data_IF_756169678475
#
_entry.id   IF_756169678475
#
_cell.length_a   1.000
_cell.length_b   1.000
_cell.length_c   1.000
_cell.angle_alpha   90.00
_cell.angle_beta   90.00
_cell.angle_gamma   90.00
#
_symmetry.space_group_name_H-M   'P 1'
#
loop_
_entity.id
_entity.type
_entity.pdbx_description
1 polymer ?
#
# COMPACT_ATOMS: atom_id res chain seq x y z
N UNK A 1 94.35 -19.92 19.32
CA UNK A 1 93.80 -21.01 18.72
C UNK A 1 92.54 -21.18 20.02
N UNK A 2 91.81 -20.44 19.20
CA UNK A 2 90.77 -20.80 18.20
C UNK A 2 89.56 -21.91 18.92
N UNK A 3 88.62 -21.19 19.10
CA UNK A 3 87.14 -21.09 18.43
C UNK A 3 86.02 -20.71 18.31
N UNK A 4 85.03 -20.27 17.72
CA UNK A 4 84.20 -20.20 17.03
C UNK A 4 82.70 -19.85 17.93
N UNK A 5 81.81 -19.23 18.53
CA UNK A 5 80.42 -18.99 18.56
C UNK A 5 79.89 -20.08 19.67
N UNK A 6 78.21 -20.11 19.92
CA UNK A 6 77.93 -19.36 19.37
C UNK A 6 76.62 -18.35 20.11
N UNK A 7 76.36 -16.99 20.22
CA UNK A 7 74.82 -16.81 20.26
C UNK A 7 74.57 -17.08 21.62
N UNK A 8 73.79 -16.04 22.40
CA UNK A 8 72.70 -15.81 23.49
C UNK A 8 71.10 -15.76 22.53
N UNK A 9 70.77 -16.78 22.69
CA UNK A 9 69.19 -16.74 22.51
C UNK A 9 68.45 -15.83 23.63
N UNK A 10 67.87 -14.69 23.17
CA UNK A 10 66.62 -14.51 23.93
C UNK A 10 65.47 -15.50 23.62
N UNK A 11 64.87 -15.49 24.93
CA UNK A 11 63.72 -16.38 25.28
C UNK A 11 62.48 -15.92 23.98
N UNK A 12 62.26 -16.77 23.54
CA UNK A 12 61.23 -16.93 22.93
C UNK A 12 60.00 -16.42 23.69
N UNK A 13 58.81 -15.73 22.66
CA UNK A 13 57.68 -15.09 23.26
C UNK A 13 56.77 -16.52 23.82
N UNK A 14 56.45 -16.29 25.28
CA UNK A 14 55.22 -17.24 25.79
C UNK A 14 54.37 -17.00 24.48
N UNK A 15 54.47 -18.42 24.24
CA UNK A 15 52.99 -19.02 23.34
C UNK A 15 51.61 -18.42 24.03
N UNK A 16 51.66 -17.67 23.72
CA UNK A 16 49.72 -17.45 24.38
C UNK A 16 49.09 -18.60 23.65
N UNK A 17 48.37 -19.24 24.06
CA UNK A 17 47.68 -20.77 23.87
C UNK A 17 46.65 -20.46 23.18
N UNK A 18 46.35 -21.08 21.92
CA UNK A 18 45.12 -21.23 20.84
C UNK A 18 43.99 -20.41 21.86
N UNK A 19 43.61 -19.75 21.95
CA UNK A 19 42.80 -18.25 21.64
C UNK A 19 41.31 -19.28 20.86
N UNK A 20 40.40 -20.23 21.86
CA UNK A 20 39.64 -20.68 21.19
C UNK A 20 39.06 -20.16 20.02
N UNK A 21 39.66 -20.80 19.14
CA UNK A 21 38.68 -20.46 17.88
C UNK A 21 37.73 -21.17 17.61
N UNK A 22 36.60 -20.44 17.82
CA UNK A 22 35.36 -21.04 17.48
C UNK A 22 35.10 -21.73 15.92
N UNK A 23 34.36 -23.04 16.07
CA UNK A 23 34.60 -23.65 14.86
C UNK A 23 34.07 -23.00 13.91
N UNK A 24 34.04 -23.02 12.96
CA UNK A 24 33.63 -22.64 11.79
C UNK A 24 32.25 -23.06 11.61
N UNK A 25 30.64 -22.55 11.62
CA UNK A 25 29.46 -22.62 12.05
C UNK A 25 29.38 -23.86 10.47
N UNK A 26 28.89 -25.00 11.11
CA UNK A 26 28.31 -26.40 10.43
C UNK A 26 27.87 -25.51 8.93
N UNK A 27 28.39 -26.23 8.02
CA UNK A 27 27.45 -26.34 6.87
C UNK A 27 26.11 -26.30 6.82
N UNK A 28 25.44 -24.99 6.20
CA UNK A 28 23.66 -24.81 6.84
C UNK A 28 23.35 -26.19 5.94
N UNK A 29 22.73 -26.72 6.68
CA UNK A 29 21.64 -28.05 5.90
C UNK A 29 21.30 -27.06 4.94
N UNK A 30 21.38 -27.79 3.76
CA UNK A 30 20.46 -26.58 2.29
C UNK A 30 19.10 -26.49 2.71
N UNK A 31 19.00 -25.31 2.40
CA UNK A 31 17.61 -24.86 3.30
C UNK A 31 16.44 -25.29 2.89
N UNK A 32 15.76 -25.76 3.77
CA UNK A 32 14.69 -26.62 3.61
C UNK A 32 13.25 -25.44 2.64
N UNK A 33 13.55 -24.26 3.16
CA UNK A 33 12.35 -23.31 2.40
C UNK A 33 13.45 -22.93 0.87
N UNK A 34 14.49 -22.81 0.59
CA UNK A 34 14.71 -22.70 -0.78
C UNK A 34 14.46 -23.82 -1.96
N UNK A 35 14.74 -25.22 -1.26
CA UNK A 35 14.12 -26.13 -2.08
C UNK A 35 12.69 -26.19 -2.09
N UNK A 36 12.01 -25.64 -1.32
CA UNK A 36 10.28 -25.46 -1.47
C UNK A 36 10.09 -24.39 -2.35
N UNK A 37 10.41 -23.34 -2.33
CA UNK A 37 10.14 -22.05 -3.16
C UNK A 37 9.88 -22.84 -5.06
N UNK A 38 10.65 -23.36 -5.50
CA UNK A 38 11.20 -23.80 -6.64
C UNK A 38 9.34 -24.77 -7.05
N UNK A 39 8.70 -25.61 -5.94
CA UNK A 39 7.74 -26.02 -6.00
C UNK A 39 5.93 -25.17 -5.78
N UNK A 40 6.28 -23.92 -5.31
CA UNK A 40 5.44 -22.94 -5.48
C UNK A 40 5.07 -23.28 -6.99
N UNK A 41 5.74 -23.27 -7.68
CA UNK A 41 5.75 -22.97 -9.56
C UNK A 41 5.23 -24.42 -10.24
N UNK A 42 4.85 -25.42 -9.40
CA UNK A 42 4.79 -26.78 -10.30
C UNK A 42 3.37 -26.50 -10.87
N UNK A 43 2.99 -26.87 -11.48
CA UNK A 43 1.58 -26.91 -12.46
C UNK A 43 0.20 -28.04 -11.52
N UNK A 44 0.98 -28.78 -10.44
CA UNK A 44 0.00 -29.96 -9.63
C UNK A 44 -0.38 -28.71 -8.47
N UNK A 45 -1.72 -28.18 -8.50
CA UNK A 45 -2.28 -27.78 -7.58
C UNK A 45 -1.91 -28.58 -6.10
N UNK A 46 -2.08 -29.74 -5.85
CA UNK A 46 -1.60 -30.73 -4.65
C UNK A 46 0.03 -30.02 -3.90
N UNK A 47 0.82 -30.17 -5.11
CA UNK A 47 2.44 -29.59 -4.65
C UNK A 47 2.11 -28.38 -4.49
N UNK A 48 1.85 -27.42 -5.36
CA UNK A 48 1.68 -26.11 -4.73
C UNK A 48 0.85 -25.88 -3.04
N UNK A 49 0.40 -26.42 -3.13
CA UNK A 49 -0.65 -26.10 -1.55
C UNK A 49 0.27 -26.68 -1.04
N UNK A 50 0.41 -27.85 -0.51
CA UNK A 50 1.65 -28.74 -0.18
C UNK A 50 3.15 -27.58 0.01
N UNK A 51 3.48 -27.02 -0.48
CA UNK A 51 4.50 -25.85 -0.65
C UNK A 51 3.92 -25.25 0.05
N UNK A 52 3.32 -24.37 -0.10
CA UNK A 52 2.10 -23.12 0.81
C UNK A 52 2.35 -23.16 1.73
N UNK A 53 1.94 -24.55 2.59
CA UNK A 53 1.74 -25.02 3.76
C UNK A 53 2.83 -25.32 4.57
N UNK A 54 4.09 -25.60 3.84
CA UNK A 54 5.47 -25.99 4.07
C UNK A 54 6.29 -24.45 4.25
N UNK A 55 6.27 -23.66 3.67
CA UNK A 55 6.41 -22.28 3.71
C UNK A 55 6.12 -21.56 4.87
N UNK A 56 4.40 -21.76 5.24
CA UNK A 56 3.77 -21.04 6.10
C UNK A 56 4.66 -21.44 7.48
N UNK A 57 4.52 -22.81 7.41
CA UNK A 57 5.10 -23.67 8.83
C UNK A 57 6.41 -23.16 9.15
N UNK A 58 7.73 -22.89 8.11
CA UNK A 58 8.68 -22.25 8.29
C UNK A 58 9.38 -20.92 8.73
N UNK A 59 7.51 -19.95 8.63
CA UNK A 59 8.17 -18.40 8.85
C UNK A 59 8.91 -17.80 8.61
N UNK A 60 9.42 -17.31 9.53
CA UNK A 60 10.56 -15.86 8.80
C UNK A 60 11.17 -16.88 8.33
N UNK A 61 12.05 -17.71 8.27
CA UNK A 61 13.03 -18.16 7.63
C UNK A 61 12.85 -17.89 6.07
N UNK A 62 11.45 -18.59 5.42
CA UNK A 62 10.68 -18.55 4.25
C UNK A 62 10.64 -16.91 4.07
N UNK A 63 9.79 -16.15 4.90
CA UNK A 63 9.71 -14.83 4.48
C UNK A 63 10.83 -13.99 4.00
N UNK A 64 12.26 -14.22 4.70
CA UNK A 64 13.27 -13.43 3.57
C UNK A 64 13.58 -14.41 2.66
N UNK A 65 13.46 -15.75 2.43
CA UNK A 65 13.74 -15.99 0.97
C UNK A 65 12.99 -15.71 0.03
N UNK A 66 11.65 -15.70 0.40
CA UNK A 66 10.64 -15.38 -0.30
C UNK A 66 10.47 -13.56 -0.99
N UNK A 67 10.79 -12.84 0.14
CA UNK A 67 10.87 -11.74 -0.51
C UNK A 67 11.87 -11.29 -1.45
N UNK A 68 13.10 -11.96 -0.97
CA UNK A 68 13.97 -11.84 -2.29
C UNK A 68 13.90 -12.49 -3.40
N UNK A 69 13.46 -13.60 -3.38
CA UNK A 69 13.00 -14.15 -4.35
C UNK A 69 12.00 -12.94 -5.63
N UNK A 70 10.81 -12.30 -4.69
CA UNK A 70 9.86 -11.18 -5.28
C UNK A 70 10.56 -10.25 -6.04
N UNK A 71 11.66 -9.99 -4.88
CA UNK A 71 12.49 -8.64 -5.48
C UNK A 71 13.33 -8.90 -6.91
N UNK A 72 13.60 -10.01 -7.05
CA UNK A 72 14.59 -10.59 -8.03
C UNK A 72 13.64 -11.28 -9.20
N UNK A 73 12.21 -11.37 -9.01
CA UNK A 73 11.46 -12.29 -9.98
C UNK A 73 11.11 -10.67 -11.11
N UNK A 74 10.94 -11.63 -12.30
CA UNK A 74 10.71 -10.65 -13.08
C UNK A 74 9.00 -10.21 -13.58
N UNK A 75 8.62 -8.66 -13.18
CA UNK A 75 7.37 -8.40 -12.61
C UNK A 75 6.21 -9.18 -13.97
N UNK A 76 6.69 -9.64 -15.21
CA UNK A 76 5.23 -10.06 -15.71
C UNK A 76 5.47 -11.51 -15.53
N UNK A 77 5.90 -12.38 -15.23
CA UNK A 77 6.21 -13.38 -14.65
C UNK A 77 5.05 -13.77 -14.06
N UNK A 78 3.88 -15.42 -14.39
CA UNK A 78 2.75 -15.66 -13.72
C UNK A 78 3.21 -16.01 -12.48
N UNK A 79 4.65 -15.90 -11.70
CA UNK A 79 4.92 -16.04 -10.73
C UNK A 79 4.42 -15.37 -9.75
N UNK A 80 3.63 -14.14 -9.60
CA UNK A 80 3.44 -12.93 -8.61
C UNK A 80 2.56 -13.20 -8.54
N UNK A 81 1.93 -13.88 -8.52
CA UNK A 81 0.50 -14.48 -7.93
C UNK A 81 0.63 -15.37 -6.88
N UNK A 82 1.46 -16.43 -6.63
CA UNK A 82 1.69 -17.28 -6.33
C UNK A 82 2.80 -16.57 -5.31
N UNK A 83 3.67 -16.11 -5.34
CA UNK A 83 4.50 -15.28 -4.30
C UNK A 83 3.81 -14.67 -3.32
N UNK A 84 2.99 -13.66 -3.96
CA UNK A 84 1.79 -12.99 -3.09
C UNK A 84 1.07 -13.85 -1.75
N UNK A 85 0.35 -14.73 -2.84
CA UNK A 85 -0.03 -15.52 -2.00
C UNK A 85 0.66 -16.64 -0.83
N UNK A 86 1.60 -17.13 -1.29
CA UNK A 86 2.95 -17.57 -0.01
C UNK A 86 3.49 -16.71 1.45
N UNK A 87 3.73 -15.45 0.47
CA UNK A 87 3.71 -14.62 1.60
C UNK A 87 2.86 -14.27 2.48
N UNK A 88 1.48 -13.87 1.84
CA UNK A 88 0.10 -13.89 2.68
C UNK A 88 0.02 -15.06 3.66
N UNK A 89 0.31 -16.03 3.36
CA UNK A 89 0.08 -17.07 4.32
C UNK A 89 1.26 -16.97 5.15
N UNK A 90 2.41 -16.88 5.00
CA UNK A 90 3.27 -16.75 6.23
C UNK A 90 2.56 -15.24 7.16
N UNK A 91 2.44 -14.08 6.50
CA UNK A 91 1.65 -12.92 7.23
C UNK A 91 2.61 -12.22 7.50
N UNK A 92 2.45 -11.50 8.83
CA UNK A 92 3.03 -10.19 9.70
C UNK A 92 4.42 -10.29 9.72
N UNK A 93 5.52 -11.63 9.66
CA UNK A 93 6.45 -11.40 9.80
C UNK A 93 7.35 -10.69 8.28
N UNK A 94 6.77 -11.03 7.32
CA UNK A 94 7.04 -10.24 6.04
C UNK A 94 6.67 -8.99 6.03
N UNK A 95 6.30 -8.31 6.82
CA UNK A 95 5.94 -6.42 6.59
C UNK A 95 7.72 -6.01 6.85
N UNK A 96 8.22 -6.03 7.83
CA UNK A 96 9.36 -5.49 7.95
C UNK A 96 10.42 -5.88 6.57
N UNK A 97 10.44 -6.79 6.31
CA UNK A 97 11.08 -7.15 5.17
C UNK A 97 10.66 -7.01 4.19
N UNK A 98 9.87 -6.29 3.17
CA UNK A 98 9.12 -5.83 2.52
C UNK A 98 9.32 -4.37 2.28
N UNK A 99 9.34 -4.02 3.92
CA UNK A 99 9.71 -2.16 4.40
C UNK A 99 10.50 -1.93 3.57
N UNK A 100 12.14 -2.96 4.17
CA UNK A 100 13.13 -2.76 4.15
C UNK A 100 13.77 -2.63 2.65
N UNK A 101 13.04 -3.72 2.07
CA UNK A 101 13.28 -3.71 0.30
C UNK A 101 12.61 -2.36 -0.61
N UNK A 102 11.25 -1.86 -0.23
CA UNK A 102 11.00 -0.54 -0.41
C UNK A 102 11.99 0.59 -0.08
N UNK A 103 12.77 0.74 0.82
CA UNK A 103 13.19 1.56 1.58
C UNK A 103 14.05 1.92 0.53
N UNK A 104 14.99 0.50 -0.20
CA UNK A 104 16.57 0.24 -0.99
C UNK A 104 15.76 0.90 -2.28
N UNK A 105 14.69 1.11 -2.95
CA UNK A 105 14.35 0.96 -4.22
C UNK A 105 14.23 2.93 -4.19
N UNK A 106 14.55 3.18 -5.32
CA UNK A 106 14.91 4.88 -6.02
C UNK A 106 13.43 4.95 -6.94
N UNK A 107 12.85 6.14 -7.32
CA UNK A 107 12.24 6.57 -8.05
C UNK A 107 12.22 5.77 -9.92
N UNK A 108 11.55 4.82 -9.60
CA UNK A 108 11.38 3.66 -11.03
C UNK A 108 10.83 4.86 -12.29
N UNK A 109 12.18 4.31 -12.97
CA UNK A 109 12.65 4.37 -14.32
C UNK A 109 12.41 3.94 -15.50
N UNK A 110 12.10 2.12 -14.67
CA UNK A 110 11.16 1.17 -15.99
C UNK A 110 10.17 0.21 -15.33
N UNK A 111 9.86 0.27 -16.61
CA UNK A 111 8.38 -0.50 -16.21
C UNK A 111 7.96 -1.57 -14.92
N UNK A 112 9.39 -2.65 -15.55
CA UNK A 112 9.27 -3.49 -14.05
C UNK A 112 9.55 -2.80 -13.01
N UNK A 113 10.63 -1.75 -12.54
CA UNK A 113 9.80 -1.44 -11.14
C UNK A 113 8.53 -0.81 -10.74
N UNK A 114 7.73 -0.27 -11.82
CA UNK A 114 6.72 0.35 -11.41
C UNK A 114 6.11 -1.13 -11.22
N UNK A 115 5.85 -2.22 -11.70
CA UNK A 115 4.92 -3.13 -11.54
C UNK A 115 5.42 -4.08 -10.25
N UNK A 116 7.05 -4.13 -9.76
CA UNK A 116 7.62 -4.26 -8.75
C UNK A 116 6.84 -3.78 -7.38
N UNK A 117 6.79 -2.18 -7.25
CA UNK A 117 6.30 -1.15 -6.67
C UNK A 117 4.49 -1.83 -5.99
N UNK A 118 4.27 -1.79 -7.30
CA UNK A 118 2.66 -1.94 -7.60
C UNK A 118 2.42 -3.79 -6.12
N UNK A 119 3.13 -4.30 -7.20
CA UNK A 119 3.24 -5.62 -6.03
C UNK A 119 3.60 -5.27 -4.65
N UNK A 120 4.35 -4.92 -4.68
CA UNK A 120 5.03 -4.62 -2.82
C UNK A 120 3.70 -3.99 -1.98
N UNK A 121 2.91 -2.85 -3.14
CA UNK A 121 2.23 -2.21 -2.20
C UNK A 121 0.76 -3.18 -2.03
N UNK A 122 0.47 -4.57 -2.76
CA UNK A 122 -1.11 -5.21 -2.69
C UNK A 122 -0.52 -6.35 -1.87
N UNK A 123 0.65 -7.07 -1.37
CA UNK A 123 1.16 -7.39 -0.13
C UNK A 123 1.08 -6.82 0.91
N UNK A 124 1.96 -5.99 1.19
CA UNK A 124 1.11 -4.99 2.20
C UNK A 124 -0.19 -4.77 2.86
N UNK A 125 -0.62 -4.36 1.43
CA UNK A 125 -2.46 -4.41 1.77
C UNK A 125 -2.89 -5.52 2.37
N UNK A 126 -2.52 -6.44 1.83
CA UNK A 126 -3.28 -7.70 2.07
C UNK A 126 -2.84 -8.01 3.59
N UNK A 127 -1.58 -7.94 4.05
CA UNK A 127 -1.15 -8.12 5.33
C UNK A 127 -1.39 -7.36 6.61
N UNK A 128 -2.53 -6.38 6.04
CA UNK A 128 -3.24 -5.56 7.06
C UNK A 128 -2.21 -5.09 7.99
N UNK A 129 -1.10 -4.61 7.83
CA UNK A 129 -0.26 -4.52 9.19
C UNK A 129 -0.10 -2.33 8.91
N UNK A 130 -0.58 -1.82 9.90
CA UNK A 130 -0.23 -0.48 10.17
C UNK A 130 0.79 0.03 9.37
N UNK A 131 1.96 -1.17 10.22
CA UNK A 131 3.24 -0.62 10.17
C UNK A 131 3.99 -0.58 8.82
N UNK A 132 3.40 -0.72 7.34
CA UNK A 132 3.45 -0.37 6.09
C UNK A 132 3.08 0.80 5.82
N UNK A 133 2.62 1.60 6.35
CA UNK A 133 1.65 2.69 6.06
C UNK A 133 2.99 3.95 5.88
N UNK A 134 3.72 3.99 6.32
CA UNK A 134 5.17 5.25 6.03
C UNK A 134 5.51 4.94 4.80
N UNK A 135 6.10 3.10 4.80
CA UNK A 135 6.50 2.94 3.68
C UNK A 135 5.89 2.96 2.08
N UNK A 136 4.26 2.91 2.17
CA UNK A 136 3.59 2.87 1.05
C UNK A 136 3.01 4.34 0.99
N UNK A 137 3.49 5.51 2.18
CA UNK A 137 3.42 7.00 1.89
C UNK A 137 4.59 7.51 1.17
N UNK A 138 6.07 6.84 1.49
CA UNK A 138 7.03 7.25 0.59
C UNK A 138 6.63 6.72 -0.92
N UNK A 139 6.39 5.28 -1.17
CA UNK A 139 6.40 4.98 -2.29
C UNK A 139 5.49 5.84 -3.46
N UNK A 140 3.89 6.51 -2.84
CA UNK A 140 3.56 7.57 -3.44
C UNK A 140 4.60 8.84 -3.79
N UNK A 141 5.32 9.25 -2.38
CA UNK A 141 6.12 9.96 -3.40
C UNK A 141 7.14 9.87 -4.45
N UNK A 142 7.65 8.66 -4.04
CA UNK A 142 8.42 8.20 -5.38
C UNK A 142 7.62 8.01 -6.69
N UNK A 143 6.41 7.43 -6.68
CA UNK A 143 5.57 7.62 -8.20
C UNK A 143 5.18 9.21 -8.49
N UNK A 144 4.81 10.06 -7.49
CA UNK A 144 4.99 11.21 -7.85
C UNK A 144 5.92 12.21 -8.71
N UNK A 145 7.06 11.77 -8.13
CA UNK A 145 7.83 12.15 -8.45
C UNK A 145 8.45 11.78 -10.15
N UNK A 146 8.15 10.67 -10.71
CA UNK A 146 8.11 9.77 -11.87
C UNK A 146 6.92 10.53 -12.71
N UNK A 147 5.87 10.98 -12.12
CA UNK A 147 5.10 11.04 -13.02
C UNK A 147 4.90 12.81 -13.31
N UNK A 148 5.66 14.08 -12.16
CA UNK A 148 5.69 15.19 -12.62
C UNK A 148 6.50 15.52 -13.59
N UNK A 149 7.97 14.90 -13.86
CA UNK A 149 8.68 15.11 -14.97
C UNK A 149 9.14 13.67 -15.60
N UNK A 150 8.02 13.42 -16.23
CA UNK A 150 8.21 11.82 -16.87
C UNK A 150 9.23 12.02 -17.88
N UNK A 151 10.17 11.14 -17.90
CA UNK A 151 11.47 11.04 -18.67
C UNK A 151 10.57 10.24 -19.78
N UNK A 152 9.65 9.54 -19.87
CA UNK A 152 9.10 8.15 -20.22
C UNK A 152 7.59 8.58 -20.04
N UNK A 153 6.85 8.84 -21.36
CA UNK A 153 5.32 8.75 -20.91
C UNK A 153 4.79 7.48 -20.25
N UNK A 154 5.40 6.16 -20.89
CA UNK A 154 4.50 5.25 -20.53
C UNK A 154 4.76 4.56 -18.85
N UNK A 155 6.49 4.77 -18.49
CA UNK A 155 6.42 4.92 -16.98
C UNK A 155 5.75 5.22 -16.32
N UNK A 156 5.37 6.83 -17.03
CA UNK A 156 4.42 7.95 -16.23
C UNK A 156 3.05 7.24 -16.10
N UNK A 157 2.58 7.01 -17.22
CA UNK A 157 1.23 5.91 -17.07
C UNK A 157 1.06 5.03 -16.33
N UNK A 158 2.10 3.91 -16.38
CA UNK A 158 2.19 3.00 -15.34
C UNK A 158 1.97 3.59 -13.86
N UNK A 159 2.69 4.52 -13.14
CA UNK A 159 3.11 5.01 -12.04
C UNK A 159 1.68 5.30 -11.60
N UNK A 160 0.80 6.42 -12.55
CA UNK A 160 -0.56 6.87 -11.99
C UNK A 160 -1.63 5.98 -11.96
N UNK A 161 -0.85 4.25 -12.57
CA UNK A 161 -2.04 3.37 -12.32
C UNK A 161 -1.74 3.24 -10.88
N UNK A 162 -0.14 2.45 -10.52
CA UNK A 162 0.40 1.84 -9.41
C UNK A 162 -0.31 2.88 -8.18
N UNK A 163 -0.24 4.37 -8.83
CA UNK A 163 -0.68 5.19 -7.40
C UNK A 163 -2.24 4.49 -6.63
N UNK A 164 -3.07 3.60 -7.40
CA UNK A 164 -4.30 3.61 -7.13
C UNK A 164 -4.04 2.54 -6.13
N UNK A 165 -3.48 1.25 -6.49
CA UNK A 165 -2.75 -0.02 -6.00
C UNK A 165 -2.56 0.38 -4.30
N UNK A 166 -1.28 1.40 -4.06
CA UNK A 166 -0.78 1.91 -2.94
C UNK A 166 -1.93 2.54 -1.91
N UNK A 167 -2.65 3.59 -3.23
CA UNK A 167 -4.00 4.19 -1.89
C UNK A 167 -5.04 3.18 -2.07
N UNK A 168 -5.29 1.90 -2.29
CA UNK A 168 -6.10 1.09 -1.88
C UNK A 168 -5.22 0.41 -0.46
N UNK A 169 -4.04 -0.12 -0.87
CA UNK A 169 -3.12 -0.20 0.47
C UNK A 169 -3.24 0.58 1.79
N UNK A 170 -2.94 1.70 1.17
CA UNK A 170 -3.54 3.03 2.72
C UNK A 170 -4.91 2.79 2.80
N UNK A 171 -5.92 2.64 2.07
CA UNK A 171 -7.58 2.54 2.59
C UNK A 171 -7.91 1.94 3.53
N UNK A 172 -7.14 0.20 3.05
CA UNK A 172 -7.30 -0.53 3.61
C UNK A 172 -6.71 -0.82 5.12
N UNK A 173 -5.66 -0.28 5.32
CA UNK A 173 -5.12 0.06 6.62
C UNK A 173 -5.94 1.12 7.39
N UNK A 174 -6.95 1.66 6.99
CA UNK A 174 -7.49 3.00 7.57
C UNK A 174 -6.24 4.40 7.79
N UNK A 175 -5.74 4.50 6.87
CA UNK A 175 -4.80 5.60 7.01
C UNK A 175 -4.78 6.74 5.97
N UNK A 176 -4.96 7.55 6.35
CA UNK A 176 -5.47 8.72 5.53
C UNK A 176 -4.15 9.64 5.07
N UNK A 177 -2.81 8.99 5.40
CA UNK A 177 -1.60 9.35 4.40
C UNK A 177 -1.73 9.18 2.95
N UNK A 178 -1.48 10.18 2.24
CA UNK A 178 -1.63 10.57 0.55
C UNK A 178 -3.33 10.69 0.17
N UNK A 179 -4.05 11.58 0.97
CA UNK A 179 -5.23 12.35 1.00
C UNK A 179 -5.02 13.45 0.40
N UNK A 180 -3.84 14.05 0.09
CA UNK A 180 -3.24 15.25 -0.46
C UNK A 180 -3.03 14.86 -2.04
N UNK A 181 -2.49 13.68 -1.99
CA UNK A 181 -2.07 13.08 -3.26
C UNK A 181 -3.68 12.44 -4.19
N UNK A 182 -4.59 11.81 -3.47
CA UNK A 182 -5.46 11.31 -3.72
C UNK A 182 -6.57 12.43 -4.36
N UNK A 183 -6.59 13.95 -3.38
CA UNK A 183 -6.88 15.35 -4.20
C UNK A 183 -6.45 15.38 -5.18
N UNK A 184 -5.35 15.35 -5.60
CA UNK A 184 -4.27 15.56 -6.93
C UNK A 184 -4.87 14.77 -8.08
N UNK A 185 -5.09 13.66 -7.55
CA UNK A 185 -5.89 12.79 -8.72
C UNK A 185 -7.18 12.95 -9.03
N UNK A 186 -7.41 13.60 -8.29
CA UNK A 186 -9.23 13.70 -8.50
C UNK A 186 -9.41 14.99 -9.05
N UNK A 187 -8.70 15.96 -8.69
CA UNK A 187 -8.54 17.47 -9.40
C UNK A 187 -9.44 17.74 -8.98
N UNK A 188 -9.92 18.70 -9.93
CA UNK A 188 -11.35 19.68 -10.24
C UNK A 188 -12.60 18.68 -10.53
N UNK A 189 -12.33 17.11 -10.71
CA UNK A 189 -13.58 16.17 -11.36
C UNK A 189 -13.82 16.44 -13.18
N UNK A 190 -13.41 17.52 -13.73
CA UNK A 190 -13.68 17.88 -15.28
C UNK A 190 -13.04 16.60 -16.11
N UNK A 191 -12.46 15.92 -15.52
CA UNK A 191 -11.31 14.87 -16.11
C UNK A 191 -12.55 13.43 -15.98
N UNK A 192 -12.48 12.57 -16.58
CA UNK A 192 -13.22 11.42 -16.58
C UNK A 192 -12.49 10.53 -15.12
N UNK A 193 -13.16 10.35 -14.35
CA UNK A 193 -12.73 9.80 -12.90
C UNK A 193 -13.00 8.11 -12.95
N UNK A 194 -11.96 7.52 -12.71
CA UNK A 194 -11.69 6.03 -12.49
C UNK A 194 -12.65 5.65 -11.70
N UNK A 195 -13.38 4.90 -12.00
CA UNK A 195 -14.27 4.21 -10.10
C UNK A 195 -13.67 3.63 -9.05
N UNK A 196 -12.79 3.24 -9.71
CA UNK A 196 -11.96 3.19 -8.57
C UNK A 196 -10.99 4.18 -7.25
N UNK A 197 -10.96 5.62 -8.30
CA UNK A 197 -10.81 6.53 -7.72
C UNK A 197 -11.75 7.09 -6.94
N UNK A 198 -13.27 6.90 -7.35
CA UNK A 198 -14.29 7.15 -6.71
C UNK A 198 -14.42 6.55 -5.18
N UNK A 199 -14.63 5.55 -5.48
CA UNK A 199 -14.24 4.24 -4.09
C UNK A 199 -13.21 4.78 -3.25
N UNK A 200 -12.31 4.59 -3.58
CA UNK A 200 -10.63 4.77 -3.01
C UNK A 200 -10.81 6.31 -2.20
N UNK A 201 -11.68 7.50 -2.87
CA UNK A 201 -12.14 8.70 -2.16
C UNK A 201 -12.85 8.57 -1.01
N UNK A 202 -13.92 7.81 -1.22
CA UNK A 202 -14.96 7.18 -0.38
C UNK A 202 -14.40 6.39 0.85
N UNK A 203 -13.55 5.69 0.95
CA UNK A 203 -12.95 4.44 1.61
C UNK A 203 -12.13 5.57 2.54
N UNK A 204 -11.29 6.56 2.35
CA UNK A 204 -9.93 7.44 2.71
C UNK A 204 -11.30 8.56 3.86
N UNK A 205 -12.36 8.79 3.20
CA UNK A 205 -13.38 9.99 3.60
C UNK A 205 -12.79 11.00 3.93
N UNK A 206 -12.07 11.72 3.01
CA UNK A 206 -11.18 13.24 3.30
C UNK A 206 -12.41 13.86 2.71
N UNK A 207 -12.70 14.80 3.46
CA UNK A 207 -13.85 15.90 3.16
C UNK A 207 -13.67 16.91 2.18
N UNK A 208 -12.32 16.96 1.82
CA UNK A 208 -11.70 17.76 0.34
C UNK A 208 -12.01 17.36 -0.68
N UNK A 209 -12.17 16.35 -1.05
CA UNK A 209 -12.55 15.44 -2.39
C UNK A 209 -14.28 15.83 -2.80
N UNK A 210 -14.95 16.32 -1.93
CA UNK A 210 -16.29 16.62 -2.10
C UNK A 210 -16.49 17.21 -3.01
N UNK A 211 -15.80 18.67 -3.34
CA UNK A 211 -15.87 19.63 -4.72
C UNK A 211 -15.60 18.93 -5.91
N UNK A 212 -14.62 17.72 -5.90
CA UNK A 212 -14.03 17.27 -7.35
C UNK A 212 -15.17 16.06 -7.43
N UNK A 213 -15.73 15.44 -6.56
CA UNK A 213 -16.46 14.37 -6.48
C UNK A 213 -17.98 15.20 -7.21
N UNK A 214 -18.81 15.98 -6.87
CA UNK A 214 -19.31 16.59 -7.23
C UNK A 214 -20.22 17.14 -8.45
N UNK A 215 -18.45 17.95 -9.12
CA UNK A 215 -18.17 17.93 -10.06
C UNK A 215 -18.02 17.09 -11.33
N UNK A 216 -17.84 15.57 -11.21
CA UNK A 216 -17.07 14.38 -11.54
C UNK A 216 -18.81 13.97 -11.73
N UNK A 217 -19.93 13.97 -10.31
CA UNK A 217 -21.10 13.99 -10.59
C UNK A 217 -22.35 14.65 -12.07
N UNK A 218 -21.76 15.70 -11.70
CA UNK A 218 -22.59 16.83 -12.60
C UNK A 218 -21.89 15.85 -14.32
N UNK A 219 -20.70 16.00 -14.74
CA UNK A 219 -20.37 15.66 -16.18
C UNK A 219 -20.73 14.03 -16.19
N UNK A 220 -21.14 13.12 -15.18
CA UNK A 220 -21.54 11.40 -15.33
C UNK A 220 -23.44 11.71 -15.43
N UNK A 221 -23.74 12.29 -14.59
CA UNK A 221 -25.56 11.95 -15.40
C UNK A 221 -25.57 12.05 -16.57
N UNK A 222 -25.37 12.47 -17.62
CA UNK A 222 -25.74 12.57 -18.99
C UNK A 222 -25.50 11.26 -19.70
N UNK A 223 -24.04 10.58 -19.05
CA UNK A 223 -22.87 9.90 -19.70
C UNK A 223 -23.74 8.12 -19.57
N UNK A 224 -23.61 8.70 -17.87
CA UNK A 224 -23.64 7.26 -17.09
C UNK A 224 -24.54 7.12 -15.78
N UNK A 225 -25.87 6.79 -15.84
CA UNK A 225 -26.35 6.57 -14.35
C UNK A 225 -25.74 5.93 -13.51
N UNK A 226 -25.43 4.90 -13.93
CA UNK A 226 -24.45 4.00 -12.86
C UNK A 226 -23.39 4.41 -12.10
N UNK A 227 -22.30 5.37 -12.84
CA UNK A 227 -21.22 6.13 -12.36
C UNK A 227 -21.97 7.32 -11.75
N UNK A 228 -23.19 8.11 -12.19
CA UNK A 228 -23.12 9.00 -11.93
C UNK A 228 -24.01 8.72 -9.90
N UNK A 229 -24.37 6.96 -10.17
CA UNK A 229 -25.03 6.53 -8.94
C UNK A 229 -23.59 6.32 -7.83
N UNK A 230 -23.13 6.23 -8.52
CA UNK A 230 -21.34 5.85 -7.53
C UNK A 230 -20.73 6.52 -6.96
N UNK A 231 -20.84 7.45 -7.69
CA UNK A 231 -19.95 9.18 -7.26
C UNK A 231 -21.04 10.09 -6.11
N UNK A 232 -22.20 9.69 -6.73
CA UNK A 232 -23.32 10.20 -5.32
C UNK A 232 -23.35 9.35 -4.32
N UNK A 233 -23.24 8.20 -4.35
CA UNK A 233 -22.61 7.38 -2.93
C UNK A 233 -21.30 8.01 -1.98
N UNK A 234 -20.26 7.63 -3.10
CA UNK A 234 -19.15 8.03 -1.96
C UNK A 234 -19.36 9.68 -1.75
N UNK A 235 -20.00 10.39 -2.36
CA UNK A 235 -20.28 12.25 -1.59
C UNK A 235 -20.97 11.91 -0.45
N UNK A 236 -22.21 11.27 -0.45
CA UNK A 236 -22.82 10.71 0.79
C UNK A 236 -22.05 9.93 1.70
N UNK A 237 -21.24 9.08 1.66
CA UNK A 237 -20.61 8.63 2.61
C UNK A 237 -19.45 9.11 3.19
N UNK A 238 -18.83 10.45 2.52
CA UNK A 238 -18.10 10.98 2.63
C UNK A 238 -18.50 12.11 3.52
N UNK A 239 -19.63 12.40 3.09
CA UNK A 239 -20.41 13.77 3.91
C UNK A 239 -20.80 13.38 5.47
N UNK A 240 -21.54 12.13 5.18
CA UNK A 240 -21.98 10.98 6.50
C UNK A 240 -20.98 11.38 7.59
N UNK A 241 -19.80 10.81 7.19
CA UNK A 241 -18.27 10.17 8.08
C UNK A 241 -17.58 11.43 8.72
N UNK A 242 -17.69 12.58 7.57
CA UNK A 242 -16.80 13.65 8.22
C UNK A 242 -18.01 14.92 9.11
N UNK A 243 -19.27 14.34 8.56
CA UNK A 243 -20.36 15.33 8.99
C UNK A 243 -20.84 16.57 8.34
N UNK A 244 -20.32 16.34 7.08
CA UNK A 244 -20.12 17.79 6.06
C UNK A 244 -21.36 18.48 5.86
N UNK A 245 -21.79 19.33 6.23
CA UNK A 245 -23.32 19.78 5.83
C UNK A 245 -22.80 20.54 4.49
N UNK A 246 -24.33 21.40 3.95
CA UNK A 246 -24.23 22.30 2.60
C UNK A 246 -23.78 23.46 2.50
N UNK A 247 -23.82 23.83 3.86
CA UNK A 247 -22.96 25.12 4.56
C UNK A 247 -21.65 25.02 4.84
N UNK A 248 -21.03 24.24 4.13
CA UNK A 248 -19.93 23.75 4.97
C UNK A 248 -18.96 24.49 3.89
N UNK A 249 -17.40 25.44 4.25
CA UNK A 249 -16.68 26.12 3.89
C UNK A 249 -15.96 25.69 2.43
N UNK A 250 -15.87 23.83 2.47
CA UNK A 250 -15.30 23.17 1.86
C UNK A 250 -16.06 23.28 0.39
N UNK A 251 -17.40 23.57 -0.02
CA UNK A 251 -18.28 24.03 -0.99
C UNK A 251 -18.13 25.56 -1.48
N UNK A 252 -17.35 26.62 -0.81
CA UNK A 252 -17.79 27.49 -1.31
C UNK A 252 -17.52 28.45 -3.01
N UNK A 253 -16.28 27.50 -3.27
CA UNK A 253 -15.84 27.53 -4.77
C UNK A 253 -16.42 27.17 -5.91
N UNK A 254 -17.75 26.08 -5.27
CA UNK A 254 -18.61 26.00 -6.39
C UNK A 254 -19.23 26.54 -7.70
N UNK A 255 -19.21 26.14 -8.65
CA UNK A 255 -20.60 26.92 -9.44
C UNK A 255 -21.85 26.30 -9.54
N UNK A 256 -23.02 27.27 -9.86
CA UNK A 256 -24.37 27.44 -9.91
C UNK A 256 -24.88 26.18 -10.02
N UNK A 257 -23.85 25.45 -11.09
CA UNK A 257 -24.41 23.80 -11.05
C UNK A 257 -24.15 23.00 -10.30
N UNK A 258 -23.09 22.95 -9.76
CA UNK A 258 -22.87 22.10 -8.92
C UNK A 258 -23.31 22.51 -7.91
N UNK A 259 -23.83 23.77 -7.02
CA UNK A 259 -24.38 23.98 -5.77
C UNK A 259 -25.82 23.87 -5.68
N UNK A 260 -26.48 23.75 -7.54
CA UNK A 260 -28.02 23.51 -7.22
C UNK A 260 -27.71 22.01 -7.26
N UNK A 261 -26.86 20.73 -7.37
CA UNK A 261 -26.60 19.26 -7.46
C UNK A 261 -26.93 18.80 -5.98
N UNK A 262 -25.63 20.12 -5.16
CA UNK A 262 -25.30 19.76 -4.02
C UNK A 262 -26.56 19.59 -2.92
N UNK A 263 -27.87 20.47 -3.06
CA UNK A 263 -28.89 20.94 -3.00
C UNK A 263 -30.18 19.21 -2.93
N UNK A 264 -29.63 18.62 -3.87
CA UNK A 264 -30.12 17.36 -4.13
C UNK A 264 -29.54 15.76 -3.86
N UNK A 265 -27.93 15.97 -3.74
CA UNK A 265 -27.10 14.50 -3.41
C UNK A 265 -27.00 15.12 -2.15
N UNK A 266 -27.13 16.18 -1.26
CA UNK A 266 -27.06 16.22 0.38
C UNK A 266 -28.56 16.41 0.54
N UNK A 267 -29.81 15.64 1.15
CA UNK A 267 -31.14 15.99 1.36
C UNK A 267 -31.14 16.65 2.45
N UNK A 268 -32.00 17.74 2.54
CA UNK A 268 -32.33 18.40 4.09
C UNK A 268 -31.93 17.37 5.26
N UNK A 269 -31.55 17.62 6.34
CA UNK A 269 -32.02 16.99 7.53
C UNK A 269 -33.93 17.67 7.90
N UNK A 270 -34.59 16.66 8.01
CA UNK A 270 -36.35 17.10 8.21
C UNK A 270 -35.81 18.09 9.58
N UNK A 271 -36.59 19.36 9.11
CA UNK A 271 -36.29 19.82 10.54
C UNK A 271 -37.15 18.80 11.45
N UNK A 272 -36.14 18.87 12.64
CA UNK A 272 -36.66 18.21 13.75
C UNK A 272 -38.17 18.94 14.06
N UNK A 273 -39.21 17.85 14.36
CA UNK A 273 -40.77 18.09 14.81
C UNK A 273 -40.39 19.23 15.76
N UNK A 274 -41.07 20.17 15.86
CA UNK A 274 -41.14 21.95 16.92
C UNK A 274 -41.92 21.23 17.78
N UNK A 275 -41.51 21.36 19.21
CA UNK A 275 -42.35 20.82 20.27
C UNK A 275 -43.59 21.40 20.13
N UNK A 276 -44.14 20.73 19.62
CA UNK A 276 -45.93 20.81 20.23
C UNK A 276 -46.35 20.62 21.90
N UNK A 277 -45.79 22.13 22.53
CA UNK A 277 -46.36 22.14 23.67
C UNK A 277 -47.94 22.06 24.01
N UNK A 278 -48.17 20.86 24.57
CA UNK A 278 -49.74 20.56 25.02
C UNK A 278 -50.14 21.94 25.76
N UNK A 279 -51.19 22.53 25.73
CA UNK A 279 -51.63 23.21 26.53
C UNK A 279 -51.93 22.26 27.77
N UNK A 280 -51.76 23.15 29.03
CA UNK A 280 -52.33 22.60 29.81
C UNK A 280 -54.03 23.08 30.74
N UNK A 281 -55.29 21.93 30.39
CA UNK A 281 -55.93 21.72 30.85
C UNK A 281 -56.20 20.67 31.47
N UNK A 282 -56.04 21.10 32.95
CA UNK A 282 -57.07 19.95 33.91
C UNK A 282 -57.93 21.01 34.55
N UNK A 283 -59.16 21.50 33.96
CA UNK A 283 -59.83 20.91 35.31
C UNK A 283 -60.63 19.81 36.07
N UNK A 284 -61.14 20.00 37.29
CA UNK A 284 -61.29 18.87 38.22
C UNK A 284 -60.01 18.52 38.94
#
# INVERSE_FOLDING_TARGET
MGDTGPRGEPASPQKAGPVDAEPPGRPAEPDVASQIIPKLFSDDMTERGRALDALARCGDRAAVLLVETLLRTPPQSGRYPVLAEALERIGKPVVPLLIAGLEALEVPRRADEVYLLEAVAEVLGQLADRRAVPALTRMLSQLNAATRRPRDEFVASLCAAAKIRVHRALADLGSRDGADDLLEMIGDGRKRMRDELVELAARIGDRRFLPGLLRAHERALPVSEWIARHTRWAIREIARRERVERGDPVFSKLDAACQALLDKVLKKPKPNGGGAAKPNGKDR
#
